data_IF_529443588478
#
_entry.id   IF_529443588478
#
_cell.length_a   1.000
_cell.length_b   1.000
_cell.length_c   1.000
_cell.angle_alpha   90.00
_cell.angle_beta   90.00
_cell.angle_gamma   90.00
#
_symmetry.space_group_name_H-M   'P 1'
#
loop_
_entity.id
_entity.type
_entity.pdbx_description
1 polymer ?
#
# COMPACT_ATOMS: atom_id res chain seq x y z
N UNK A 1 3.90 -22.62 -8.71
CA UNK A 1 3.12 -21.34 -8.51
C UNK A 1 4.48 -20.10 -8.32
N UNK A 2 4.06 -19.04 -9.26
CA UNK A 2 4.70 -17.81 -8.64
C UNK A 2 3.86 -16.66 -8.72
N UNK A 3 3.99 -15.25 -8.08
CA UNK A 3 3.08 -14.68 -7.56
C UNK A 3 3.60 -13.31 -8.74
N UNK A 4 3.22 -13.06 -9.50
CA UNK A 4 3.71 -11.91 -10.13
C UNK A 4 2.54 -10.55 -10.37
N UNK A 5 3.13 -9.50 -9.70
CA UNK A 5 2.54 -8.53 -9.53
C UNK A 5 2.87 -7.47 -10.27
N UNK A 6 1.97 -6.22 -10.98
CA UNK A 6 2.69 -4.84 -11.47
C UNK A 6 3.41 -4.01 -9.85
N UNK A 7 2.32 -3.79 -9.63
CA UNK A 7 3.21 -2.65 -7.99
C UNK A 7 3.03 -3.57 -6.73
N UNK A 8 3.22 -3.05 -6.08
CA UNK A 8 3.36 -3.59 -4.44
C UNK A 8 2.70 -2.80 -3.58
N UNK A 9 1.56 -2.42 -3.55
CA UNK A 9 0.44 -1.09 -3.23
C UNK A 9 0.14 -2.10 -1.63
N UNK A 10 -0.95 -1.16 -1.29
CA UNK A 10 -1.70 -1.85 0.16
C UNK A 10 -2.57 -3.24 -0.81
N UNK A 11 -3.30 -3.09 -1.46
CA UNK A 11 -4.10 -4.25 -1.94
C UNK A 11 -3.01 -5.25 -2.02
N UNK A 12 -2.31 -5.02 -3.15
CA UNK A 12 -1.32 -6.12 -3.14
C UNK A 12 -0.75 -6.66 -1.64
N UNK A 13 -0.16 -6.22 -0.98
CA UNK A 13 0.26 -6.67 0.38
C UNK A 13 -0.63 -7.28 1.08
N UNK A 14 -1.98 -7.13 0.84
CA UNK A 14 -2.65 -7.86 1.43
C UNK A 14 -2.95 -9.18 0.96
N UNK A 15 -2.98 -9.49 -0.27
CA UNK A 15 -3.14 -10.04 -0.72
C UNK A 15 -1.47 -11.35 -0.62
N UNK A 16 -0.94 -10.54 -1.02
CA UNK A 16 0.85 -11.40 -0.12
C UNK A 16 0.60 -11.98 1.06
N UNK A 17 0.33 -11.43 2.19
CA UNK A 17 0.53 -11.62 3.34
C UNK A 17 -0.82 -12.74 3.71
N UNK A 18 -2.01 -12.58 2.97
CA UNK A 18 -3.08 -13.63 3.00
C UNK A 18 -2.78 -15.07 2.11
N UNK A 19 -2.12 -14.75 1.17
CA UNK A 19 -1.18 -16.23 0.39
C UNK A 19 -0.12 -16.38 1.43
N UNK A 20 0.90 -15.94 2.25
CA UNK A 20 1.90 -16.41 3.14
C UNK A 20 1.05 -16.94 4.09
N UNK A 21 -0.05 -15.90 4.57
CA UNK A 21 -0.60 -17.06 6.30
C UNK A 21 -1.54 -18.26 6.01
N UNK A 22 -2.07 -18.38 4.36
CA UNK A 22 -2.60 -19.76 4.04
C UNK A 22 -1.02 -20.66 3.49
N UNK A 23 0.12 -19.87 4.35
CA UNK A 23 1.38 -21.21 4.08
C UNK A 23 1.82 -21.13 2.62
N UNK A 24 1.25 -20.70 1.54
CA UNK A 24 1.74 -20.28 -0.25
C UNK A 24 2.98 -19.85 0.07
N UNK A 25 3.90 -20.28 -0.03
CA UNK A 25 5.25 -20.01 -0.59
C UNK A 25 5.87 -20.15 -1.25
N UNK A 26 5.40 -19.35 -2.44
CA UNK A 26 5.92 -19.04 -3.87
C UNK A 26 6.61 -17.92 -4.13
N UNK A 27 7.42 -18.08 -4.96
CA UNK A 27 8.45 -16.59 -5.07
C UNK A 27 7.51 -15.58 -5.51
N UNK A 28 7.94 -14.58 -5.18
CA UNK A 28 7.26 -13.24 -6.01
C UNK A 28 7.78 -12.38 -6.47
N UNK A 29 7.19 -11.72 -7.51
CA UNK A 29 7.91 -11.15 -8.95
C UNK A 29 6.54 -9.99 -8.56
N UNK A 30 7.87 -8.71 -8.67
CA UNK A 30 7.35 -7.21 -8.88
C UNK A 30 7.68 -6.50 -10.11
N UNK A 31 6.70 -6.57 -10.98
CA UNK A 31 7.23 -5.76 -12.47
C UNK A 31 8.08 -4.37 -12.18
N UNK A 32 7.41 -3.74 -11.11
CA UNK A 32 7.67 -2.03 -11.45
C UNK A 32 8.22 -1.92 -9.83
N UNK A 33 9.79 -1.84 -9.37
CA UNK A 33 10.37 -1.33 -8.33
C UNK A 33 10.77 -0.29 -8.25
N UNK A 34 9.55 0.07 -7.17
CA UNK A 34 9.63 1.43 -6.46
C UNK A 34 11.08 1.48 -5.93
N UNK A 35 11.75 0.78 -5.65
CA UNK A 35 13.11 0.94 -4.28
C UNK A 35 12.72 0.44 -3.02
N UNK A 36 11.44 0.14 -2.63
CA UNK A 36 11.35 -0.07 -0.74
C UNK A 36 10.32 -1.05 -0.85
N UNK A 37 10.09 -2.35 -1.65
CA UNK A 37 9.95 -3.71 -1.61
C UNK A 37 10.50 -4.52 -0.72
N UNK A 38 9.37 -5.21 -0.10
CA UNK A 38 9.68 -6.20 1.19
C UNK A 38 11.40 -7.39 0.05
N UNK A 39 12.33 -7.50 1.22
CA UNK A 39 13.32 -8.12 0.40
C UNK A 39 12.86 -9.63 0.56
N UNK A 40 13.42 -10.12 -0.34
CA UNK A 40 13.09 -11.70 -1.02
C UNK A 40 12.07 -11.57 -2.65
N UNK A 41 11.64 -10.71 -3.30
CA UNK A 41 11.04 -10.03 -3.73
C UNK A 41 11.65 -10.02 -5.16
N UNK A 42 11.65 -10.73 -6.28
CA UNK A 42 12.55 -10.36 -7.52
C UNK A 42 12.05 -9.41 -8.45
N UNK A 43 12.35 -8.43 -9.16
CA UNK A 43 12.19 -7.43 -9.89
C UNK A 43 13.10 -7.53 -11.22
N UNK A 44 12.61 -7.26 -12.32
CA UNK A 44 12.98 -6.91 -13.84
C UNK A 44 14.57 -6.53 -13.23
N UNK A 45 14.95 -5.27 -12.90
CA UNK A 45 15.99 -4.51 -12.35
C UNK A 45 16.78 -5.20 -11.70
N UNK A 46 16.60 -6.13 -10.37
CA UNK A 46 17.49 -6.53 -9.31
C UNK A 46 17.88 -7.62 -10.31
N UNK A 47 17.35 -8.41 -11.07
CA UNK A 47 17.66 -9.75 -11.82
C UNK A 47 18.92 -9.42 -12.70
N UNK A 48 18.45 -8.14 -13.44
CA UNK A 48 19.47 -7.83 -14.90
C UNK A 48 20.61 -7.22 -14.05
N UNK A 49 20.16 -6.25 -13.62
CA UNK A 49 21.70 -5.57 -12.77
C UNK A 49 22.11 -6.65 -11.46
N UNK A 50 22.33 -7.67 -11.49
CA UNK A 50 22.64 -8.43 -10.65
C UNK A 50 22.52 -7.90 -9.19
N UNK A 51 21.64 -6.65 -8.91
CA UNK A 51 21.96 -6.43 -7.68
C UNK A 51 22.17 -6.96 -6.41
N UNK A 52 22.92 -6.34 -5.40
CA UNK A 52 22.68 -6.74 -3.97
C UNK A 52 23.25 -6.04 -2.88
N UNK A 53 22.10 -6.43 -2.02
CA UNK A 53 21.85 -5.38 -0.98
C UNK A 53 23.09 -4.99 -0.63
N UNK A 54 23.93 -3.82 -0.30
CA UNK A 54 24.81 -3.40 0.98
C UNK A 54 25.35 -4.17 2.14
N UNK A 55 25.98 -4.50 2.25
CA UNK A 55 25.92 -5.29 3.81
C UNK A 55 25.25 -4.16 4.91
N UNK A 56 25.92 -2.94 4.80
CA UNK A 56 25.15 -1.65 6.18
C UNK A 56 24.31 -0.94 5.22
N UNK A 57 23.49 -1.12 3.94
CA UNK A 57 22.76 -0.83 3.41
C UNK A 57 21.89 0.01 3.79
N UNK A 58 21.03 1.29 4.24
CA UNK A 58 20.10 2.03 4.80
C UNK A 58 19.56 2.83 3.70
N UNK A 59 18.46 3.33 3.70
CA UNK A 59 17.85 4.48 3.28
C UNK A 59 18.18 5.56 3.34
N UNK A 60 18.81 6.60 2.28
CA UNK A 60 19.13 7.81 2.64
C UNK A 60 18.59 8.54 3.29
N UNK A 61 19.04 9.06 4.00
CA UNK A 61 18.12 10.27 4.85
C UNK A 61 18.16 11.37 3.94
N UNK A 62 17.25 12.59 4.54
CA UNK A 62 17.18 13.48 3.62
C UNK A 62 18.37 14.60 2.91
N UNK A 63 19.06 14.87 4.02
CA UNK A 63 20.50 15.26 4.34
C UNK A 63 21.57 14.71 3.75
N UNK A 64 21.61 13.42 3.29
CA UNK A 64 22.62 12.89 2.68
C UNK A 64 22.65 12.04 1.19
N UNK A 65 21.42 12.74 0.38
CA UNK A 65 21.47 13.22 -0.58
C UNK A 65 22.76 13.35 -0.93
N UNK A 66 23.40 12.98 -2.34
CA UNK A 66 24.51 13.54 -2.93
C UNK A 66 23.88 14.48 -3.69
N UNK A 67 24.81 15.90 -3.47
CA UNK A 67 24.42 17.02 -4.56
C UNK A 67 26.06 17.90 -4.34
N UNK A 68 25.89 18.77 -5.62
CA UNK A 68 27.43 19.54 -5.99
C UNK A 68 27.88 19.70 -4.99
N UNK A 69 29.28 20.01 -4.68
CA UNK A 69 30.35 21.41 -3.81
C UNK A 69 28.94 22.26 -3.57
N UNK A 70 28.84 22.46 -2.07
CA UNK A 70 28.71 23.90 -1.36
C UNK A 70 26.71 24.05 -1.91
N UNK A 71 26.38 23.35 -2.20
CA UNK A 71 24.41 23.12 -2.28
C UNK A 71 24.20 22.76 -1.18
N UNK A 72 23.03 23.46 -0.68
CA UNK A 72 22.49 23.24 0.85
C UNK A 72 21.46 22.54 0.51
N UNK A 73 21.10 21.57 1.50
CA UNK A 73 19.75 20.92 1.61
C UNK A 73 19.03 21.32 3.09
N UNK A 74 18.10 22.04 2.65
CA UNK A 74 17.00 22.15 3.85
C UNK A 74 15.72 21.23 3.77
N UNK A 75 14.75 20.89 4.76
CA UNK A 75 13.84 20.62 4.28
C UNK A 75 12.61 20.45 5.89
N UNK A 76 11.59 19.96 6.18
CA UNK A 76 10.48 19.84 7.23
C UNK A 76 10.14 18.48 7.10
N UNK A 77 9.34 18.12 7.80
CA UNK A 77 8.73 16.42 7.82
C UNK A 77 8.04 15.88 6.79
N UNK A 78 7.91 16.91 6.03
CA UNK A 78 7.01 16.09 4.45
C UNK A 78 7.97 16.63 3.22
N UNK A 79 8.74 17.45 3.27
CA UNK A 79 9.66 17.13 2.09
C UNK A 79 11.04 17.93 2.69
N UNK A 80 11.86 17.84 1.99
CA UNK A 80 13.07 18.66 1.54
C UNK A 80 13.56 19.19 0.09
N UNK A 81 14.24 19.98 0.00
CA UNK A 81 14.96 20.77 -1.41
C UNK A 81 16.40 20.79 -1.15
N UNK A 82 16.95 21.12 -2.38
CA UNK A 82 18.26 21.53 -2.36
C UNK A 82 18.52 22.76 -2.80
N UNK A 83 19.28 23.40 -2.62
CA UNK A 83 19.66 24.72 -2.80
C UNK A 83 21.14 24.82 -3.63
N UNK A 84 21.39 25.92 -4.62
CA UNK A 84 22.25 26.35 -5.03
C UNK A 84 22.31 28.06 -4.95
N UNK A 85 22.98 28.73 -4.07
CA UNK A 85 23.20 30.29 -3.65
C UNK A 85 21.35 30.48 -3.58
N UNK A 86 20.75 30.11 -2.48
CA UNK A 86 19.21 30.10 -2.61
C UNK A 86 18.64 29.86 -3.51
N UNK A 87 18.72 29.47 -4.88
CA UNK A 87 17.87 28.81 -5.89
C UNK A 87 17.68 27.29 -5.55
N UNK A 88 16.29 26.90 -5.73
CA UNK A 88 15.97 25.91 -5.48
C UNK A 88 16.27 24.91 -6.97
N UNK A 89 16.94 24.10 -6.65
CA UNK A 89 17.72 23.08 -7.83
C UNK A 89 16.89 21.61 -7.51
N UNK A 90 16.45 20.90 -6.25
CA UNK A 90 15.59 19.54 -6.54
C UNK A 90 14.74 20.09 -5.62
N UNK A 91 13.14 19.18 -5.73
CA UNK A 91 12.55 18.44 -4.72
C UNK A 91 13.06 16.94 -3.97
N UNK A 92 13.33 16.73 -2.97
CA UNK A 92 13.55 15.48 -2.26
C UNK A 92 12.23 14.90 -1.92
N UNK A 93 11.75 13.63 -1.94
CA UNK A 93 10.51 13.14 -1.71
C UNK A 93 10.66 12.13 -0.83
N UNK A 94 9.73 12.11 0.17
CA UNK A 94 10.38 11.32 1.45
C UNK A 94 9.27 9.59 0.83
N UNK A 95 9.64 8.59 1.18
CA UNK A 95 8.96 7.68 1.66
C UNK A 95 7.88 7.82 2.13
N UNK A 96 6.13 8.03 1.42
CA UNK A 96 5.19 8.21 2.36
C UNK A 96 4.90 7.18 3.62
N UNK A 97 4.05 7.33 4.40
CA UNK A 97 3.84 6.50 5.73
C UNK A 97 4.93 6.36 6.89
N UNK A 98 5.88 6.66 6.03
CA UNK A 98 7.13 6.82 7.19
C UNK A 98 7.55 8.21 7.95
N UNK A 99 7.90 8.35 8.76
CA UNK A 99 8.40 9.30 9.60
C UNK A 99 9.93 9.29 9.56
N UNK A 100 10.42 9.07 9.46
CA UNK A 100 11.96 8.90 8.92
C UNK A 100 12.85 9.91 7.74
N UNK A 101 11.67 10.33 7.12
CA UNK A 101 12.47 11.43 6.02
C UNK A 101 13.33 10.61 5.25
N UNK A 102 13.40 9.29 5.21
CA UNK A 102 14.07 8.88 4.27
C UNK A 102 13.55 8.89 2.53
N UNK A 103 14.64 8.97 1.79
CA UNK A 103 14.46 9.53 0.95
C UNK A 103 13.77 8.35 -0.20
N UNK A 104 12.86 8.61 -0.93
CA UNK A 104 12.26 7.92 -2.33
C UNK A 104 13.29 8.22 -3.26
N UNK A 105 12.33 9.50 -3.77
CA UNK A 105 12.74 10.10 -4.61
C UNK A 105 13.74 11.52 -4.98
N UNK A 106 14.19 12.68 -5.90
CA UNK A 106 14.55 13.36 -5.89
C UNK A 106 14.16 13.71 -7.51
N UNK A 107 13.40 15.03 -7.34
CA UNK A 107 13.43 15.71 -8.65
C UNK A 107 14.28 16.58 -8.76
N UNK A 108 14.54 16.85 -9.75
CA UNK A 108 16.05 17.84 -10.17
C UNK A 108 15.29 18.61 -11.26
N UNK A 109 15.75 20.18 -11.05
CA UNK A 109 15.09 21.37 -11.70
C UNK A 109 16.08 22.05 -12.35
N UNK A 110 15.13 22.28 -13.85
CA UNK A 110 16.42 23.20 -14.67
C UNK A 110 16.42 24.65 -13.75
N UNK A 111 17.20 25.58 -14.45
CA UNK A 111 17.43 26.97 -14.54
C UNK A 111 16.13 27.84 -14.21
N UNK A 112 14.49 27.25 -14.81
CA UNK A 112 13.39 27.59 -14.79
C UNK A 112 12.39 27.08 -13.34
N UNK A 113 13.61 26.54 -12.96
CA UNK A 113 12.26 25.40 -11.59
C UNK A 113 11.86 24.71 -12.28
N UNK A 114 11.68 23.84 -13.45
CA UNK A 114 10.58 23.32 -14.06
C UNK A 114 11.33 21.82 -13.88
N UNK A 115 10.76 20.36 -13.88
CA UNK A 115 11.54 18.98 -13.91
C UNK A 115 12.28 19.21 -14.97
N UNK A 116 13.13 18.57 -14.46
CA UNK A 116 14.24 17.49 -15.72
C UNK A 116 14.19 15.85 -15.49
N UNK A 117 14.88 15.87 -14.19
CA UNK A 117 14.50 14.22 -14.21
C UNK A 117 14.55 14.09 -12.99
N UNK A 118 14.19 12.91 -12.52
CA UNK A 118 13.69 12.31 -11.43
C UNK A 118 14.73 10.71 -10.45
N UNK A 119 15.76 11.23 -9.38
CA UNK A 119 16.23 10.14 -9.34
C UNK A 119 15.86 9.17 -8.28
N UNK A 120 15.75 7.93 -8.84
CA UNK A 120 15.28 6.80 -7.82
C UNK A 120 16.12 6.26 -6.60
N UNK A 121 15.86 6.24 -5.55
CA UNK A 121 16.64 5.51 -4.87
C UNK A 121 15.96 4.25 -4.06
N UNK A 122 16.82 3.26 -3.38
CA UNK A 122 16.13 1.71 -2.79
C UNK A 122 16.18 2.08 -1.59
N UNK A 123 15.57 1.34 -0.48
CA UNK A 123 15.66 1.20 0.39
C UNK A 123 17.41 0.91 1.38
N UNK A 124 18.04 0.60 -0.08
CA UNK A 124 19.39 0.64 0.93
C UNK A 124 20.37 1.79 0.31
N UNK A 125 19.87 2.75 0.01
CA UNK A 125 20.06 4.07 -0.54
C UNK A 125 21.56 3.98 -1.54
N UNK A 126 20.75 3.41 -2.54
CA UNK A 126 21.26 2.89 -4.11
C UNK A 126 20.22 3.94 -4.76
N UNK A 127 21.29 4.59 -5.52
CA UNK A 127 20.48 5.40 -7.04
C UNK A 127 20.54 4.33 -7.94
N UNK A 128 19.15 3.56 -7.94
CA UNK A 128 19.05 2.65 -8.93
C UNK A 128 18.35 2.72 -10.02
N UNK A 129 17.79 4.29 -10.55
CA UNK A 129 17.10 4.50 -11.95
C UNK A 129 17.14 6.04 -11.56
N UNK A 130 16.81 6.92 -13.09
CA UNK A 130 16.82 7.64 -13.26
C UNK A 130 15.29 8.15 -14.71
N UNK A 131 14.60 8.74 -14.06
CA UNK A 131 13.49 8.84 -15.58
C UNK A 131 13.56 10.47 -15.78
N UNK A 132 13.85 10.96 -17.16
CA UNK A 132 13.64 12.11 -18.03
C UNK A 132 11.92 12.49 -18.24
N UNK A 133 12.30 13.38 -18.30
CA UNK A 133 10.81 14.40 -18.63
C UNK A 133 11.26 15.35 -19.69
N UNK A 134 9.98 15.61 -20.03
CA UNK A 134 10.03 16.78 -21.25
C UNK A 134 9.07 18.27 -20.33
N UNK A 135 9.28 19.14 -21.21
CA UNK A 135 8.35 20.57 -20.56
C UNK A 135 7.15 20.30 -19.85
N UNK A 136 6.53 19.23 -20.24
CA UNK A 136 4.98 19.02 -19.87
C UNK A 136 4.75 17.95 -18.88
N UNK A 137 6.00 17.48 -18.03
CA UNK A 137 6.24 16.35 -17.53
C UNK A 137 5.73 14.73 -17.64
N UNK A 138 5.99 14.82 -19.52
CA UNK A 138 5.90 13.47 -19.61
C UNK A 138 7.24 12.74 -19.24
N UNK A 139 7.35 11.87 -19.10
CA UNK A 139 8.22 10.45 -19.05
C UNK A 139 8.73 10.39 -20.36
N UNK A 140 10.08 10.37 -21.11
CA UNK A 140 10.95 10.52 -22.02
C UNK A 140 11.47 9.06 -22.04
N UNK A 141 12.44 8.64 -21.01
CA UNK A 141 12.63 7.56 -20.55
C UNK A 141 13.29 7.53 -19.69
N UNK A 142 13.87 5.94 -19.17
CA UNK A 142 13.95 5.57 -17.79
C UNK A 142 15.54 4.62 -18.23
N UNK A 143 16.32 5.38 -17.62
CA UNK A 143 17.79 4.62 -17.30
C UNK A 143 17.50 3.56 -15.77
N UNK A 144 18.42 2.52 -16.21
CA UNK A 144 18.55 1.68 -14.74
C UNK A 144 19.92 1.30 -14.22
N UNK A 145 20.54 1.08 -13.53
CA UNK A 145 21.91 0.75 -13.01
C UNK A 145 22.57 0.54 -12.34
N UNK A 146 23.41 -0.45 -12.52
CA UNK A 146 24.26 -1.59 -11.91
C UNK A 146 25.15 -0.98 -10.91
N UNK A 147 25.58 -1.77 -9.78
CA UNK A 147 26.49 -0.81 -8.63
C UNK A 147 27.45 -0.07 -8.87
N UNK A 148 27.45 -0.21 -10.05
CA UNK A 148 28.97 0.61 -10.84
C UNK A 148 28.61 1.85 -11.49
N UNK A 149 27.31 2.29 -11.42
CA UNK A 149 26.48 3.32 -12.44
C UNK A 149 26.37 3.13 -13.37
N UNK A 150 26.58 1.73 -14.13
CA UNK A 150 26.56 1.57 -15.49
C UNK A 150 24.78 1.12 -15.88
N UNK A 151 24.79 1.85 -17.08
CA UNK A 151 23.38 1.89 -18.06
C UNK A 151 23.48 0.31 -17.86
N UNK A 152 21.98 -0.86 -17.34
CA UNK A 152 21.16 -2.29 -17.49
C UNK A 152 20.41 -1.99 -18.36
N UNK A 153 19.26 -1.11 -18.06
CA UNK A 153 18.40 -0.97 -18.93
C UNK A 153 17.77 0.14 -19.21
N UNK A 154 17.51 0.76 -20.38
CA UNK A 154 17.36 1.62 -20.66
C UNK A 154 15.89 1.86 -21.53
N UNK A 155 14.67 2.00 -20.89
CA UNK A 155 13.37 2.32 -21.32
C UNK A 155 13.04 3.30 -21.83
N UNK A 156 12.21 3.15 -23.24
CA UNK A 156 12.23 4.37 -23.93
C UNK A 156 10.48 4.55 -23.84
N UNK A 157 10.01 5.34 -23.23
CA UNK A 157 8.61 5.54 -22.74
C UNK A 157 7.77 6.19 -23.64
N UNK A 158 7.95 7.15 -25.42
CA UNK A 158 7.54 7.77 -26.27
C UNK A 158 7.08 6.33 -27.55
N UNK A 159 8.59 5.43 -27.72
CA UNK A 159 8.45 4.19 -28.66
C UNK A 159 8.55 3.00 -27.87
N UNK A 160 8.53 2.97 -26.48
CA UNK A 160 8.07 1.83 -25.69
C UNK A 160 8.64 0.12 -25.95
N UNK A 161 9.74 0.99 -26.83
CA UNK A 161 11.16 0.07 -26.74
C UNK A 161 11.84 -0.07 -25.69
N UNK A 162 12.70 -1.32 -25.19
CA UNK A 162 13.37 -1.70 -24.27
C UNK A 162 15.11 -1.76 -24.97
N UNK A 163 16.13 -1.39 -24.27
CA UNK A 163 17.19 -1.83 -24.37
C UNK A 163 18.05 -2.51 -23.41
N UNK A 164 18.34 -3.58 -23.27
CA UNK A 164 18.78 -4.22 -22.21
C UNK A 164 20.37 -4.47 -22.42
N UNK A 165 21.20 -4.60 -21.60
CA UNK A 165 22.49 -4.44 -21.90
C UNK A 165 22.80 -5.61 -20.06
N UNK A 166 23.32 -7.24 -20.80
CA UNK A 166 23.36 -8.23 -19.94
C UNK A 166 24.22 -9.01 -20.41
N UNK A 167 24.97 -9.51 -19.60
CA UNK A 167 26.17 -10.50 -19.79
C UNK A 167 27.15 -10.20 -21.29
N UNK A 168 27.06 -9.41 -21.32
CA UNK A 168 28.26 -8.71 -22.97
C UNK A 168 27.23 -8.35 -23.80
N UNK A 169 26.19 -8.72 -23.59
CA UNK A 169 25.47 -8.70 -25.26
C UNK A 169 24.77 -7.49 -25.33
N UNK A 170 24.00 -6.80 -26.16
CA UNK A 170 22.77 -5.74 -25.60
C UNK A 170 21.30 -6.82 -26.65
N UNK A 171 20.19 -6.32 -25.93
CA UNK A 171 19.32 -6.96 -26.63
C UNK A 171 18.37 -5.63 -26.79
N UNK A 172 17.91 -5.86 -27.74
CA UNK A 172 16.34 -4.82 -27.98
C UNK A 172 15.15 -5.44 -27.94
N UNK A 173 14.35 -4.89 -27.38
CA UNK A 173 12.87 -5.29 -27.57
C UNK A 173 11.96 -4.08 -28.34
N UNK A 174 10.84 -4.56 -28.99
CA UNK A 174 9.87 -3.48 -29.83
C UNK A 174 8.84 -2.94 -28.46
N UNK A 175 8.47 -3.73 -27.21
CA UNK A 175 7.63 -3.45 -26.54
C UNK A 175 8.52 -3.69 -25.10
N UNK A 176 7.28 -3.10 -24.35
CA UNK A 176 7.79 -3.14 -22.94
C UNK A 176 7.27 -4.49 -21.97
N UNK A 177 6.15 -5.30 -23.30
CA UNK A 177 5.97 -6.54 -22.69
C UNK A 177 6.75 -7.60 -23.54
N UNK A 178 7.00 -7.61 -24.03
CA UNK A 178 8.45 -8.46 -24.56
C UNK A 178 9.67 -8.58 -24.20
N UNK A 179 10.01 -7.21 -23.13
CA UNK A 179 11.24 -7.60 -22.64
C UNK A 179 10.52 -7.86 -20.98
N UNK A 180 9.42 -7.68 -20.57
CA UNK A 180 9.31 -8.66 -19.55
C UNK A 180 8.36 -10.32 -20.04
N UNK A 181 8.21 -10.62 -20.77
CA UNK A 181 8.10 -12.06 -20.90
C UNK A 181 9.71 -12.74 -21.06
N UNK A 182 10.66 -11.92 -21.98
CA UNK A 182 12.03 -12.52 -21.84
C UNK A 182 12.30 -12.55 -20.51
N UNK A 183 12.18 -11.55 -19.86
CA UNK A 183 12.75 -11.83 -18.32
C UNK A 183 12.55 -12.83 -17.63
N UNK A 184 10.62 -13.25 -17.69
CA UNK A 184 9.83 -14.44 -17.20
C UNK A 184 10.57 -15.87 -17.47
N UNK A 185 11.25 -15.84 -18.65
CA UNK A 185 11.98 -16.76 -19.47
C UNK A 185 13.52 -17.01 -18.89
N UNK A 186 14.07 -15.80 -18.91
CA UNK A 186 15.89 -15.88 -18.22
C UNK A 186 15.96 -16.12 -16.77
N UNK A 187 14.44 -16.14 -15.61
CA UNK A 187 14.54 -16.81 -14.37
C UNK A 187 14.74 -17.80 -14.59
N UNK A 188 14.54 -19.07 -15.46
CA UNK A 188 14.84 -20.40 -15.30
C UNK A 188 14.13 -20.95 -14.42
N UNK A 189 12.42 -20.50 -13.68
CA UNK A 189 11.36 -20.57 -12.94
C UNK A 189 10.70 -21.94 -13.21
N UNK A 190 9.95 -21.98 -12.40
CA UNK A 190 8.15 -22.82 -12.76
C UNK A 190 7.06 -21.81 -13.43
N UNK A 191 7.05 -21.78 -14.74
CA UNK A 191 5.79 -20.65 -15.32
C UNK A 191 4.36 -21.71 -15.52
N UNK A 192 4.51 -22.85 -15.17
CA UNK A 192 3.32 -23.73 -15.45
C UNK A 192 1.97 -22.66 -14.21
N UNK A 193 2.36 -22.16 -13.64
CA UNK A 193 1.49 -21.48 -12.54
C UNK A 193 1.32 -20.01 -12.06
N UNK A 194 0.56 -19.33 -12.39
CA UNK A 194 0.87 -17.56 -12.10
C UNK A 194 -0.23 -17.14 -10.69
N UNK A 195 -0.51 -16.27 -9.88
CA UNK A 195 -1.03 -15.84 -9.01
C UNK A 195 -0.78 -14.10 -9.58
N UNK A 196 -1.85 -13.44 -10.49
CA UNK A 196 -1.84 -12.06 -11.13
C UNK A 196 -3.04 -11.44 -10.34
N UNK A 197 -2.88 -10.17 -9.82
CA UNK A 197 -3.67 -9.37 -9.25
C UNK A 197 -4.32 -8.06 -10.03
N UNK A 198 -3.85 -7.66 -11.85
CA UNK A 198 -4.64 -6.95 -12.29
C UNK A 198 -4.36 -7.47 -13.52
N UNK A 199 -5.19 -6.89 -14.97
CA UNK A 199 -5.24 -7.32 -15.84
C UNK A 199 -4.64 -6.29 -17.04
N UNK A 200 -3.76 -5.82 -16.38
CA UNK A 200 -2.86 -4.93 -17.06
C UNK A 200 -1.59 -5.80 -17.40
N UNK A 201 -0.30 -5.15 -16.91
CA UNK A 201 0.81 -5.48 -17.91
C UNK A 201 0.82 -6.95 -17.29
N UNK A 202 0.44 -7.84 -16.02
CA UNK A 202 0.78 -9.26 -15.36
C UNK A 202 -0.12 -9.83 -16.57
N UNK A 203 -1.49 -9.79 -16.61
CA UNK A 203 -2.20 -10.71 -17.66
C UNK A 203 -1.58 -10.26 -19.22
N UNK A 204 -1.31 -9.50 -18.83
CA UNK A 204 -0.74 -9.14 -20.65
C UNK A 204 0.20 -9.92 -21.31
N UNK A 205 1.58 -9.73 -20.10
CA UNK A 205 2.85 -10.71 -20.17
C UNK A 205 2.85 -12.49 -20.29
N UNK A 206 1.28 -12.55 -19.30
CA UNK A 206 1.07 -14.13 -19.40
C UNK A 206 0.39 -14.29 -20.62
N UNK A 207 -0.75 -13.19 -21.10
CA UNK A 207 -1.23 -13.64 -22.56
C UNK A 207 -0.02 -14.25 -23.60
N UNK A 208 0.98 -12.80 -23.50
CA UNK A 208 1.53 -13.22 -24.48
C UNK A 208 2.98 -14.09 -24.34
N UNK A 209 2.79 -15.10 -23.26
CA UNK A 209 4.00 -15.82 -22.95
C UNK A 209 3.67 -17.21 -23.47
N UNK A 210 4.68 -17.93 -24.22
CA UNK A 210 4.55 -18.80 -25.35
C UNK A 210 4.98 -20.34 -24.45
N UNK A 211 3.78 -20.24 -23.38
CA UNK A 211 4.25 -21.48 -22.39
C UNK A 211 2.46 -21.39 -21.95
N UNK A 212 1.62 -22.93 -22.05
CA UNK A 212 1.02 -23.63 -21.33
C UNK A 212 1.09 -23.05 -19.85
N UNK A 213 -0.05 -23.23 -19.15
CA UNK A 213 -0.41 -23.25 -17.90
C UNK A 213 -1.23 -22.76 -17.34
N UNK A 214 -2.02 -22.84 -16.01
CA UNK A 214 -2.92 -22.38 -15.44
C UNK A 214 -2.93 -21.27 -14.03
N UNK A 215 -3.70 -19.86 -14.93
CA UNK A 215 -3.13 -18.69 -13.33
C UNK A 215 -4.51 -18.45 -12.75
N UNK A 216 -4.41 -17.75 -12.09
CA UNK A 216 -5.42 -17.17 -10.86
C UNK A 216 -5.31 -15.68 -11.01
N UNK A 217 -6.21 -15.37 -11.59
CA UNK A 217 -6.69 -13.72 -11.28
C UNK A 217 -6.93 -13.34 -10.00
N UNK A 218 -6.21 -12.62 -8.92
CA UNK A 218 -7.19 -12.04 -7.90
C UNK A 218 -7.13 -10.72 -8.27
N UNK A 219 -8.76 -10.70 -8.67
CA UNK A 219 -9.38 -9.00 -8.74
C UNK A 219 -9.68 -8.22 -7.75
N UNK A 220 -8.62 -7.13 -7.56
CA UNK A 220 -9.26 -6.67 -6.66
C UNK A 220 -9.41 -4.66 -7.16
N UNK A 221 -10.07 -4.72 -8.14
CA UNK A 221 -10.34 -3.30 -8.53
C UNK A 221 -11.68 -3.39 -8.75
N UNK A 222 -12.36 -2.36 -8.76
CA UNK A 222 -13.82 -2.25 -9.14
C UNK A 222 -14.16 -1.57 -10.68
N UNK A 223 -15.06 -2.51 -11.30
CA UNK A 223 -15.46 -2.89 -12.69
C UNK A 223 -17.04 -2.03 -12.58
N UNK A 224 -17.73 -2.27 -11.10
CA UNK A 224 -19.54 -2.23 -11.01
C UNK A 224 -20.11 -2.92 -12.00
N UNK A 225 -19.83 -4.23 -12.19
CA UNK A 225 -20.58 -4.68 -13.29
C UNK A 225 -20.13 -4.59 -15.33
N UNK A 226 -19.41 -3.28 -14.93
CA UNK A 226 -18.88 -3.01 -16.52
C UNK A 226 -17.74 -3.62 -16.63
N UNK A 227 -17.70 -5.12 -17.15
CA UNK A 227 -16.69 -6.00 -17.15
C UNK A 227 -15.85 -6.03 -17.84
N UNK A 228 -14.34 -5.35 -17.96
CA UNK A 228 -13.36 -5.28 -18.79
C UNK A 228 -13.22 -6.00 -20.01
N UNK A 229 -12.98 -6.03 -20.95
CA UNK A 229 -12.61 -6.94 -22.31
C UNK A 229 -11.50 -7.22 -22.07
N UNK A 230 -10.60 -7.04 -21.31
CA UNK A 230 -9.36 -8.57 -21.01
C UNK A 230 -9.73 -9.47 -20.14
N UNK A 231 -11.14 -9.08 -18.97
CA UNK A 231 -11.90 -10.24 -18.55
C UNK A 231 -12.93 -10.66 -19.24
N UNK A 232 -13.43 -10.48 -20.39
CA UNK A 232 -14.17 -11.26 -21.27
C UNK A 232 -13.63 -11.97 -22.10
N UNK A 233 -11.96 -11.72 -22.23
CA UNK A 233 -11.25 -12.91 -22.69
C UNK A 233 -10.97 -14.36 -22.03
N UNK A 234 -10.86 -13.90 -20.44
CA UNK A 234 -11.49 -15.40 -19.83
C UNK A 234 -12.18 -16.27 -19.60
N UNK A 235 -13.57 -15.23 -19.89
CA UNK A 235 -14.68 -16.38 -19.80
C UNK A 235 -14.96 -16.57 -21.31
N UNK A 236 -14.68 -16.05 -22.25
CA UNK A 236 -14.55 -16.59 -23.34
C UNK A 236 -13.65 -17.76 -24.04
N UNK A 237 -12.75 -17.91 -22.68
CA UNK A 237 -11.46 -19.24 -22.99
C UNK A 237 -10.84 -18.73 -24.16
N UNK A 238 -10.44 -17.41 -24.33
CA UNK A 238 -9.64 -16.87 -25.42
C UNK A 238 -8.52 -16.10 -25.06
N UNK A 239 -7.86 -16.97 -24.08
CA UNK A 239 -6.55 -16.41 -23.23
C UNK A 239 -5.45 -17.20 -24.15
N UNK A 240 -5.32 -17.92 -25.19
CA UNK A 240 -4.59 -18.61 -25.76
C UNK A 240 -4.30 -20.09 -25.29
N UNK A 241 -2.87 -20.20 -24.73
CA UNK A 241 -2.37 -20.80 -24.54
C UNK A 241 -2.37 -21.24 -22.42
N UNK A 242 -3.33 -20.52 -21.98
CA UNK A 242 -3.09 -20.45 -20.51
C UNK A 242 -4.56 -19.76 -19.98
N UNK A 243 -4.94 -20.76 -19.11
CA UNK A 243 -6.24 -20.88 -18.49
C UNK A 243 -6.40 -20.53 -17.03
N UNK A 244 -7.50 -18.96 -16.87
CA UNK A 244 -7.34 -18.68 -15.69
C UNK A 244 -8.55 -18.91 -14.74
N UNK A 245 -8.61 -18.66 -13.98
CA UNK A 245 -9.67 -18.25 -13.11
C UNK A 245 -9.27 -17.16 -11.91
N UNK A 246 -11.03 -16.55 -11.97
CA UNK A 246 -10.84 -15.50 -11.58
C UNK A 246 -11.58 -15.63 -9.58
N UNK A 247 -10.75 -14.76 -8.47
CA UNK A 247 -10.98 -14.80 -7.49
C UNK A 247 -11.08 -13.56 -7.06
N UNK A 248 -12.39 -12.85 -7.33
CA UNK A 248 -12.94 -11.57 -6.85
C UNK A 248 -13.08 -11.10 -5.02
N UNK A 249 -11.94 -10.17 -4.90
CA UNK A 249 -11.29 -9.92 -3.35
C UNK A 249 -12.59 -9.07 -2.40
N UNK A 250 -13.33 -8.67 -3.19
CA UNK A 250 -14.44 -7.59 -2.68
C UNK A 250 -15.68 -8.12 -2.79
N UNK A 251 -16.31 -8.16 -1.98
CA UNK A 251 -17.47 -9.06 -1.89
C UNK A 251 -18.69 -7.83 -2.62
N UNK A 252 -19.01 -6.63 -2.71
CA UNK A 252 -19.70 -6.06 -3.54
C UNK A 252 -19.26 -6.24 -5.06
N UNK A 253 -18.59 -5.80 -5.53
CA UNK A 253 -17.83 -6.29 -6.61
C UNK A 253 -17.93 -7.76 -7.28
N UNK A 254 -17.81 -9.01 -5.97
CA UNK A 254 -17.95 -10.30 -6.43
C UNK A 254 -19.62 -10.28 -7.02
N UNK A 255 -20.45 -9.19 -6.19
CA UNK A 255 -22.23 -9.30 -6.36
C UNK A 255 -22.45 -8.96 -7.75
N UNK A 256 -21.52 -7.47 -7.95
CA UNK A 256 -21.89 -6.90 -9.31
C UNK A 256 -21.67 -7.40 -10.98
N UNK A 257 -20.22 -8.35 -10.52
CA UNK A 257 -19.81 -8.88 -11.63
C UNK A 257 -21.00 -10.23 -12.08
N UNK A 258 -21.06 -10.97 -10.71
CA UNK A 258 -21.93 -12.08 -10.60
C UNK A 258 -23.25 -11.81 -11.36
N UNK A 259 -23.94 -10.79 -11.36
CA UNK A 259 -25.21 -10.15 -11.87
C UNK A 259 -24.87 -9.82 -13.06
N UNK A 260 -23.82 -9.49 -13.63
CA UNK A 260 -23.74 -8.68 -14.63
C UNK A 260 -23.21 -9.97 -16.17
N UNK A 261 -22.93 -11.27 -15.62
CA UNK A 261 -21.91 -12.10 -16.25
C UNK A 261 -23.43 -13.33 -16.63
N UNK A 262 -22.72 -14.33 -17.52
CA UNK A 262 -23.57 -15.19 -17.70
C UNK A 262 -23.20 -16.61 -16.94
N UNK A 263 -24.13 -17.89 -17.00
CA UNK A 263 -23.75 -18.75 -16.21
C UNK A 263 -22.24 -19.47 -16.36
N UNK A 264 -22.09 -19.24 -17.18
CA UNK A 264 -20.89 -20.41 -17.95
C UNK A 264 -19.94 -19.59 -17.38
N UNK A 265 -19.38 -18.22 -17.26
CA UNK A 265 -18.90 -17.21 -16.95
C UNK A 265 -18.27 -17.38 -15.67
N UNK A 266 -19.83 -17.73 -14.55
CA UNK A 266 -19.79 -18.08 -13.09
C UNK A 266 -18.90 -18.98 -12.26
N UNK A 267 -18.82 -20.22 -13.39
CA UNK A 267 -18.24 -21.05 -13.32
C UNK A 267 -16.85 -20.86 -12.96
N UNK A 268 -16.00 -19.96 -13.42
CA UNK A 268 -14.57 -19.33 -13.47
C UNK A 268 -14.49 -18.52 -12.58
N UNK A 269 -15.73 -18.10 -11.70
CA UNK A 269 -15.77 -16.96 -10.86
C UNK A 269 -15.75 -16.80 -9.35
N UNK A 270 -14.99 -16.74 -8.35
CA UNK A 270 -15.06 -16.86 -6.79
C UNK A 270 -14.77 -15.75 -5.94
N UNK A 271 -16.18 -16.09 -5.10
CA UNK A 271 -16.04 -15.19 -3.91
C UNK A 271 -14.99 -15.11 -3.19
N UNK A 272 -14.29 -14.22 -3.10
CA UNK A 272 -12.83 -13.77 -2.03
C UNK A 272 -12.90 -13.12 -0.95
N UNK A 273 -11.33 -13.19 -0.65
CA UNK A 273 -11.31 -11.73 0.09
C UNK A 273 -9.76 -12.10 0.94
N UNK A 274 -9.38 -11.26 1.86
CA UNK A 274 -8.00 -11.52 2.62
C UNK A 274 -8.10 -12.30 4.17
N UNK A 275 -6.89 -12.24 4.37
CA UNK A 275 -6.74 -12.85 5.52
C UNK A 275 -5.38 -11.68 6.25
N UNK A 276 -6.13 -11.50 7.33
CA UNK A 276 -5.47 -10.49 8.48
C UNK A 276 -5.06 -11.49 9.85
N UNK A 277 -3.38 -11.22 10.15
CA UNK A 277 -2.99 -11.31 11.05
C UNK A 277 -3.07 -10.23 12.41
N UNK A 278 -3.75 -10.63 13.61
CA UNK A 278 -3.77 -9.37 14.87
C UNK A 278 -2.83 -9.84 15.47
N UNK A 279 -2.09 -8.94 15.62
CA UNK A 279 -1.13 -8.60 16.93
C UNK A 279 -1.87 -8.76 18.00
N UNK A 280 -3.13 -8.74 18.59
CA UNK A 280 -4.06 -8.64 19.81
C UNK A 280 -5.17 -9.09 19.60
N UNK A 281 -5.55 -9.74 20.22
CA UNK A 281 -7.67 -9.96 20.61
C UNK A 281 -8.00 -9.09 21.29
N UNK A 282 -8.74 -7.86 21.05
CA UNK A 282 -9.56 -6.94 21.38
C UNK A 282 -9.85 -7.59 23.01
N UNK A 283 -9.85 -6.73 24.09
CA UNK A 283 -10.54 -7.15 25.51
C UNK A 283 -11.47 -6.02 25.85
N UNK A 284 -12.19 -5.29 25.00
CA UNK A 284 -13.42 -4.89 24.42
C UNK A 284 -13.01 -3.80 25.80
N UNK A 285 -11.80 -3.36 26.33
CA UNK A 285 -11.81 -2.01 27.36
C UNK A 285 -12.02 -0.61 26.65
N UNK A 286 -12.72 0.43 27.77
CA UNK A 286 -12.72 1.91 26.97
C UNK A 286 -11.45 2.53 27.15
N UNK A 287 -10.25 1.64 26.70
CA UNK A 287 -9.69 2.84 26.19
C UNK A 287 -9.01 3.57 24.93
N UNK A 288 -9.01 4.16 25.00
CA UNK A 288 -9.79 5.24 23.36
C UNK A 288 -8.11 5.90 23.28
N UNK A 289 -7.90 5.25 22.05
CA UNK A 289 -6.46 5.97 21.26
C UNK A 289 -7.02 6.94 20.06
N UNK A 290 -6.05 8.20 19.95
CA UNK A 290 -6.39 9.33 18.86
C UNK A 290 -4.67 9.36 19.20
N UNK A 291 -4.25 9.42 17.57
CA UNK A 291 -3.24 9.98 17.00
C UNK A 291 -3.07 10.92 16.21
N UNK A 292 -2.12 12.03 16.41
CA UNK A 292 -2.17 13.22 15.93
C UNK A 292 -1.40 14.11 15.51
N UNK A 293 -1.29 14.85 14.36
CA UNK A 293 0.23 16.19 13.85
C UNK A 293 -0.36 17.58 14.28
N UNK A 294 -1.78 17.80 14.35
CA UNK A 294 -2.37 19.26 14.44
C UNK A 294 -3.02 19.04 15.75
N UNK A 295 -3.50 20.02 16.86
CA UNK A 295 -4.02 20.42 17.83
C UNK A 295 -5.87 20.13 17.10
N UNK A 296 -6.14 20.15 15.63
CA UNK A 296 -7.55 20.36 16.08
C UNK A 296 -7.87 18.84 15.79
N UNK A 297 -8.72 18.37 16.80
CA UNK A 297 -9.30 17.01 17.38
C UNK A 297 -10.81 17.76 17.67
N UNK A 298 -11.88 17.35 16.60
CA UNK A 298 -12.87 17.48 17.06
C UNK A 298 -14.16 16.90 17.55
N UNK A 299 -14.70 17.73 18.10
CA UNK A 299 -15.40 17.81 19.61
C UNK A 299 -14.96 16.88 20.38
N UNK A 300 -13.81 16.79 20.75
CA UNK A 300 -12.84 15.59 21.55
C UNK A 300 -13.52 16.28 23.39
N UNK A 301 -13.40 17.22 23.70
CA UNK A 301 -13.79 17.78 24.87
C UNK A 301 -15.23 17.83 25.03
N UNK A 302 -16.19 17.91 24.28
CA UNK A 302 -17.46 17.47 24.29
C UNK A 302 -17.58 15.88 24.32
N UNK A 303 -16.92 14.92 23.76
CA UNK A 303 -16.92 13.63 23.26
C UNK A 303 -16.63 13.19 25.33
N UNK A 304 -15.34 13.86 25.30
CA UNK A 304 -14.55 13.15 26.89
C UNK A 304 -15.67 13.65 27.98
N UNK A 305 -16.31 14.60 28.30
CA UNK A 305 -17.53 14.91 28.89
C UNK A 305 -18.78 14.30 29.08
N UNK A 306 -18.90 13.68 27.61
CA UNK A 306 -19.97 12.69 27.58
C UNK A 306 -19.65 11.21 27.60
N UNK A 307 -18.71 10.49 28.26
CA UNK A 307 -18.28 9.37 28.09
C UNK A 307 -17.21 9.33 29.17
N UNK A 308 -16.99 9.92 30.25
CA UNK A 308 -16.51 9.35 31.63
C UNK A 308 -16.38 8.28 32.23
N UNK A 309 -16.56 7.21 31.75
CA UNK A 309 -16.33 6.35 31.97
C UNK A 309 -15.47 5.70 31.10
N UNK A 310 -15.11 6.14 30.25
CA UNK A 310 -13.74 5.96 29.15
C UNK A 310 -12.08 6.45 29.44
N UNK A 311 -11.39 5.91 28.98
CA UNK A 311 -10.29 6.81 29.11
C UNK A 311 -9.17 7.11 28.13
N UNK A 312 -9.41 8.34 27.68
CA UNK A 312 -9.26 9.26 26.59
C UNK A 312 -7.44 8.81 26.45
N UNK A 313 -7.00 8.37 25.76
CA UNK A 313 -4.90 8.76 24.90
C UNK A 313 -4.80 9.50 23.77
N UNK A 314 -4.50 10.47 24.41
CA UNK A 314 -4.46 11.36 23.24
C UNK A 314 -2.86 11.57 22.68
N UNK A 315 -2.39 10.88 22.02
CA UNK A 315 -1.06 10.84 21.06
C UNK A 315 -0.21 12.13 20.20
N UNK A 316 0.66 12.52 20.54
CA UNK A 316 1.19 13.19 19.12
C UNK A 316 2.35 13.65 18.83
N UNK A 317 3.06 13.12 17.63
CA UNK A 317 4.82 13.34 17.31
C UNK A 317 5.23 14.49 17.58
N UNK A 318 4.60 15.16 17.53
CA UNK A 318 5.22 16.73 18.14
C UNK A 318 4.97 17.21 19.05
N UNK A 319 5.40 18.41 19.46
CA UNK A 319 4.72 19.30 20.59
C UNK A 319 3.79 19.76 20.18
N UNK A 320 3.00 19.52 21.79
CA UNK A 320 1.07 19.71 21.65
C UNK A 320 1.00 21.42 22.06
N UNK A 321 0.01 21.37 21.12
CA UNK A 321 -0.34 23.28 21.66
C UNK A 321 -1.08 23.47 22.69
N UNK A 322 -1.00 24.36 23.75
CA UNK A 322 -2.17 24.82 24.45
C UNK A 322 -3.81 24.38 24.44
N UNK A 323 -3.97 24.12 22.97
CA UNK A 323 -5.45 23.72 23.07
C UNK A 323 -5.26 21.92 23.52
N UNK A 324 -4.22 21.24 22.87
CA UNK A 324 -4.08 20.25 23.55
C UNK A 324 -3.79 20.17 25.20
N UNK A 325 -3.03 20.64 25.36
CA UNK A 325 -2.42 20.91 26.97
C UNK A 325 -3.77 21.28 27.92
N UNK A 326 -4.99 21.79 27.29
CA UNK A 326 -5.92 22.39 28.61
C UNK A 326 -6.86 20.81 28.62
N UNK A 327 -6.48 19.91 27.78
CA UNK A 327 -7.24 18.61 28.24
C UNK A 327 -6.75 18.01 29.36
N UNK A 328 -5.50 17.82 29.77
CA UNK A 328 -4.81 17.47 31.04
C UNK A 328 -6.58 17.73 32.47
N UNK A 329 -6.81 18.45 32.09
CA UNK A 329 -7.91 19.34 32.82
C UNK A 329 -8.94 17.89 33.15
N UNK A 330 -9.03 17.09 32.30
CA UNK A 330 -9.87 16.13 32.67
C UNK A 330 -9.29 14.66 33.19
N UNK A 331 -10.11 14.76 34.19
CA UNK A 331 -8.95 13.16 35.31
C UNK A 331 -8.92 12.17 34.42
N UNK A 332 -9.81 11.86 33.63
CA UNK A 332 -10.15 10.49 32.30
C UNK A 332 -9.20 10.74 31.13
N UNK A 333 -8.23 11.87 30.80
CA UNK A 333 -7.52 12.13 29.43
C UNK A 333 -6.14 11.62 29.94
N UNK A 334 -5.13 11.31 29.16
CA UNK A 334 -3.75 11.24 29.54
C UNK A 334 -3.21 11.55 27.98
N UNK A 335 -2.46 12.43 27.86
CA UNK A 335 -1.50 13.00 26.78
C UNK A 335 -0.27 12.39 26.50
N UNK A 336 0.49 12.23 25.84
CA UNK A 336 2.02 12.02 25.10
C UNK A 336 2.21 13.17 23.93
N UNK A 337 3.11 13.81 24.30
CA UNK A 337 3.41 14.53 23.50
C UNK A 337 5.00 14.57 22.61
N UNK A 338 5.41 14.99 21.78
CA UNK A 338 6.81 13.73 21.06
C UNK A 338 6.95 12.75 21.30
N UNK A 339 5.59 11.54 20.92
CA UNK A 339 5.56 10.30 21.49
C UNK A 339 7.05 9.42 21.11
N UNK A 340 7.07 8.87 21.44
CA UNK A 340 8.43 7.22 20.80
C UNK A 340 7.73 6.53 20.38
N UNK A 341 8.50 6.22 19.20
CA UNK A 341 7.54 4.87 18.50
C UNK A 341 7.12 3.76 19.81
N UNK A 342 8.20 3.76 20.78
CA UNK A 342 8.41 2.39 21.92
C UNK A 342 6.89 2.46 22.83
N UNK A 343 6.43 3.64 23.18
CA UNK A 343 5.22 4.17 23.86
C UNK A 343 3.90 3.94 22.98
N UNK A 344 3.96 4.42 21.18
CA UNK A 344 2.87 4.35 20.45
C UNK A 344 2.82 2.83 20.42
N UNK A 345 3.17 1.55 20.29
CA UNK A 345 3.24 0.41 20.80
C UNK A 345 2.59 -0.22 21.45
N UNK A 346 2.79 0.36 22.84
CA UNK A 346 2.54 0.22 24.30
C UNK A 346 0.79 0.52 24.35
N UNK A 347 0.54 1.41 23.50
CA UNK A 347 -0.79 2.18 23.47
C UNK A 347 -1.99 1.23 22.21
N UNK A 348 -0.70 0.57 21.56
CA UNK A 348 -1.99 0.08 20.46
C UNK A 348 -2.05 -1.19 21.32
N UNK A 349 -1.29 -2.16 22.05
CA UNK A 349 -1.36 -2.83 22.64
C UNK A 349 -2.94 -2.77 23.87
N UNK A 350 -2.39 -1.36 24.47
CA UNK A 350 -3.81 -1.22 25.65
C UNK A 350 -5.14 -0.89 25.33
N UNK A 351 -4.99 -0.41 24.28
CA UNK A 351 -6.48 0.57 23.73
C UNK A 351 -6.99 -0.38 23.19
N UNK A 352 -8.27 -0.88 22.73
CA UNK A 352 -9.27 -1.27 22.40
C UNK A 352 -10.23 -0.53 21.48
N UNK A 353 -10.15 0.95 21.48
CA UNK A 353 -10.57 1.68 20.35
C UNK A 353 -9.77 3.01 19.78
N UNK A 354 -10.00 2.94 19.03
CA UNK A 354 -9.19 4.11 17.77
C UNK A 354 -10.42 4.75 17.66
N UNK A 355 -10.35 6.24 17.49
CA UNK A 355 -11.24 7.37 17.67
C UNK A 355 -10.64 8.02 16.48
N UNK A 356 -10.98 8.37 14.80
CA UNK A 356 -10.23 8.73 13.80
C UNK A 356 -10.85 9.72 13.93
N UNK A 357 -11.14 11.29 14.37
CA UNK A 357 -11.47 12.10 14.66
C UNK A 357 -10.75 13.65 14.12
N UNK A 358 -9.35 13.59 14.18
CA UNK A 358 -8.30 14.65 13.74
C UNK A 358 -8.40 15.04 12.77
N UNK A 359 -7.86 16.69 12.25
CA UNK A 359 -7.64 17.06 11.41
C UNK A 359 -6.04 17.21 10.87
N UNK A 360 -5.68 17.20 9.44
CA UNK A 360 -4.51 16.69 8.83
C UNK A 360 -4.08 15.43 8.45
N UNK A 361 -2.59 15.36 7.87
CA UNK A 361 -2.53 14.05 7.50
C UNK A 361 -2.70 13.05 8.23
N UNK A 362 -2.79 11.82 7.74
CA UNK A 362 -2.32 10.82 8.81
C UNK A 362 -1.00 10.62 9.45
N UNK A 363 -0.82 9.96 10.41
CA UNK A 363 0.34 9.81 10.88
C UNK A 363 0.68 8.19 11.29
N UNK A 364 1.55 7.87 11.10
CA UNK A 364 2.18 6.55 11.51
C UNK A 364 1.30 5.28 10.52
N UNK A 365 0.43 5.14 9.94
CA UNK A 365 -0.51 4.51 9.29
C UNK A 365 -1.40 4.14 10.13
N UNK A 366 -2.05 4.73 11.60
CA UNK A 366 -2.06 4.64 12.68
C UNK A 366 -3.91 3.86 12.83
N UNK A 367 -4.38 4.61 11.46
CA UNK A 367 -5.86 3.44 11.49
C UNK A 367 -5.79 2.14 10.65
N UNK A 368 -4.42 1.75 9.83
CA UNK A 368 -4.24 0.84 9.92
C UNK A 368 -3.84 -0.40 10.52
N UNK A 369 -3.16 0.32 11.76
CA UNK A 369 -2.39 -0.19 12.58
C UNK A 369 -3.23 -0.57 13.62
N UNK A 370 -4.72 0.35 13.93
CA UNK A 370 -5.15 0.17 14.82
C UNK A 370 -6.18 -1.15 14.27
N UNK A 371 -6.43 -1.33 12.95
CA UNK A 371 -6.98 -3.04 12.79
C UNK A 371 -6.01 -3.70 13.22
N UNK A 372 -4.89 -3.71 12.48
CA UNK A 372 -4.07 -4.70 13.19
C UNK A 372 -3.83 -5.26 14.35
N UNK A 373 -4.12 -4.20 15.21
CA UNK A 373 -4.09 -4.49 16.89
C UNK A 373 -5.76 -5.19 17.65
N UNK A 374 -6.62 -5.49 16.45
CA UNK A 374 -8.26 -5.40 16.59
C UNK A 374 -8.72 -4.46 17.43
N UNK A 375 -8.82 -3.76 16.89
CA UNK A 375 -9.17 -2.02 17.59
C UNK A 375 -10.52 -1.82 16.78
N UNK A 376 -11.41 -1.60 17.36
CA UNK A 376 -12.43 -1.01 17.37
C UNK A 376 -12.51 0.34 16.60
N UNK A 377 -12.20 0.54 15.27
CA UNK A 377 -12.01 1.78 14.61
C UNK A 377 -13.28 2.89 14.12
N UNK A 378 -13.61 3.75 14.90
CA UNK A 378 -15.07 4.87 14.95
C UNK A 378 -14.15 6.23 14.65
N UNK A 379 -14.71 6.98 13.28
CA UNK A 379 -14.60 8.53 13.30
C UNK A 379 -15.24 8.93 12.16
N UNK A 380 -15.00 10.30 11.74
CA UNK A 380 -15.91 11.26 10.88
C UNK A 380 -15.86 10.62 9.66
N UNK A 381 -16.99 10.99 9.30
CA UNK A 381 -17.39 10.54 7.31
C UNK A 381 -16.47 11.73 6.77
N UNK A 382 -16.51 12.74 7.25
CA UNK A 382 -15.65 13.84 6.46
C UNK A 382 -14.50 13.28 6.47
N UNK A 383 -13.39 13.26 7.56
CA UNK A 383 -12.07 13.13 7.48
C UNK A 383 -11.37 11.99 7.16
N UNK A 384 -12.15 10.90 7.72
CA UNK A 384 -11.68 9.63 7.43
C UNK A 384 -10.25 9.19 6.72
N UNK A 385 -9.12 9.40 7.19
CA UNK A 385 -8.07 8.87 6.75
C UNK A 385 -8.03 7.74 5.93
N UNK A 386 -8.13 6.36 6.90
CA UNK A 386 -8.46 5.00 5.63
C UNK A 386 -9.92 4.49 5.88
N UNK A 387 -10.43 4.60 4.77
CA UNK A 387 -11.53 4.07 4.26
C UNK A 387 -12.13 2.73 4.54
N UNK A 388 -10.35 2.19 3.56
CA UNK A 388 -10.49 0.38 3.81
C UNK A 388 -10.87 -0.36 4.71
N UNK A 389 -9.99 -0.06 6.06
CA UNK A 389 -10.55 -0.50 7.20
C UNK A 389 -11.75 0.33 8.38
N UNK A 390 -11.96 1.25 7.55
CA UNK A 390 -13.41 1.82 8.25
C UNK A 390 -14.39 1.76 8.31
N UNK A 391 -15.69 0.95 8.36
CA UNK A 391 -16.79 0.63 7.83
C UNK A 391 -17.58 1.69 8.04
N UNK A 392 -18.49 2.05 7.23
CA UNK A 392 -19.49 3.01 6.63
C UNK A 392 -20.11 3.20 8.02
N UNK A 393 -20.43 1.81 8.51
CA UNK A 393 -21.55 2.13 10.01
C UNK A 393 -20.61 2.43 11.14
N UNK A 394 -19.67 2.92 11.02
CA UNK A 394 -18.92 3.42 12.11
C UNK A 394 -17.64 4.47 11.38
N UNK A 395 -18.45 5.28 10.39
CA UNK A 395 -18.30 6.53 10.13
C UNK A 395 -19.67 7.51 10.45
N UNK A 396 -19.11 8.70 11.23
CA UNK A 396 -20.22 9.23 11.86
C UNK A 396 -20.25 10.64 11.63
N UNK A 397 -21.04 11.81 11.45
CA UNK A 397 -21.12 13.22 11.16
C UNK A 397 -20.69 14.03 12.13
N UNK A 398 -20.19 15.42 12.06
CA UNK A 398 -19.22 15.64 13.10
C UNK A 398 -20.26 16.89 13.20
N UNK A 399 -21.98 17.04 12.78
CA UNK A 399 -22.73 18.00 13.03
C UNK A 399 -23.72 17.55 14.47
N UNK A 400 -24.11 18.21 15.04
CA UNK A 400 -24.91 18.17 16.25
C UNK A 400 -24.49 17.16 17.28
N UNK A 401 -22.66 18.14 17.78
CA UNK A 401 -21.69 18.05 18.40
C UNK A 401 -21.13 16.20 18.51
N UNK A 402 -21.62 15.54 17.31
CA UNK A 402 -21.21 14.01 17.48
C UNK A 402 -22.13 13.44 17.89
N UNK A 403 -23.30 13.81 18.39
CA UNK A 403 -23.90 12.85 18.71
C UNK A 403 -24.32 11.78 18.67
N UNK A 404 -24.25 10.98 17.58
CA UNK A 404 -24.64 9.71 17.11
C UNK A 404 -22.94 9.38 17.59
N UNK A 405 -21.95 9.89 17.20
CA UNK A 405 -20.26 8.96 17.86
C UNK A 405 -20.67 8.92 19.29
N UNK A 406 -20.95 9.74 20.14
CA UNK A 406 -21.40 9.59 21.42
C UNK A 406 -22.31 8.49 21.80
N UNK A 407 -23.31 8.68 20.95
CA UNK A 407 -24.04 7.25 21.26
C UNK A 407 -23.41 5.92 21.12
N UNK A 408 -22.95 5.56 20.00
CA UNK A 408 -21.97 4.59 19.78
C UNK A 408 -20.80 4.19 20.73
N UNK A 409 -20.26 5.03 21.29
CA UNK A 409 -19.76 4.58 22.52
C UNK A 409 -19.76 4.27 23.66
N UNK A 410 -21.53 5.26 23.87
CA UNK A 410 -22.19 4.77 25.19
C UNK A 410 -22.97 3.26 24.91
N UNK A 411 -23.31 3.11 23.59
CA UNK A 411 -23.39 1.61 23.55
C UNK A 411 -22.54 0.32 23.35
N UNK A 412 -21.61 0.44 23.52
CA UNK A 412 -20.56 -0.36 23.27
C UNK A 412 -20.24 -0.24 24.52
N UNK A 413 -20.24 0.26 25.62
CA UNK A 413 -20.09 0.58 27.11
C UNK A 413 -20.75 -0.55 27.41
N UNK A 414 -22.11 -0.11 27.49
CA UNK A 414 -23.40 -0.81 27.82
C UNK A 414 -23.16 -2.39 27.58
N UNK A 415 -23.05 -2.79 26.63
CA UNK A 415 -22.80 -3.97 25.93
C UNK A 415 -21.83 -4.11 24.85
N UNK A 416 -21.23 -5.20 25.72
CA UNK A 416 -19.96 -5.95 24.35
C UNK A 416 -20.45 -6.22 23.42
N UNK A 417 -21.70 -6.82 23.01
CA UNK A 417 -22.64 -7.23 21.80
C UNK A 417 -21.90 -6.41 20.84
N UNK A 418 -22.52 -5.04 21.29
CA UNK A 418 -22.70 -3.73 20.07
C UNK A 418 -21.23 -3.81 19.85
N UNK A 419 -20.09 -3.47 20.89
CA UNK A 419 -18.95 -3.39 20.58
C UNK A 419 -18.65 -4.40 18.99
N UNK A 420 -18.52 -6.18 20.21
CA UNK A 420 -18.53 -6.76 18.64
C UNK A 420 -19.28 -7.15 17.35
N UNK A 421 -20.01 -6.42 17.07
CA UNK A 421 -21.20 -6.27 15.68
C UNK A 421 -20.56 -4.61 15.12
N UNK A 422 -19.97 -4.18 15.60
CA UNK A 422 -18.94 -2.80 15.12
C UNK A 422 -18.01 -3.66 14.35
N UNK A 423 -17.21 -3.72 15.27
CA UNK A 423 -16.37 -4.25 14.81
C UNK A 423 -16.15 -5.59 13.91
N UNK A 424 -17.46 -6.33 13.88
CA UNK A 424 -17.44 -7.53 12.75
C UNK A 424 -18.32 -6.32 11.27
N UNK A 425 -18.47 -5.25 11.69
CA UNK A 425 -18.29 -4.72 10.16
C UNK A 425 -17.16 -4.24 9.54
N UNK A 426 -16.21 -3.44 10.26
CA UNK A 426 -15.03 -2.88 10.09
C UNK A 426 -14.21 -4.51 9.17
N UNK A 427 -14.24 -5.31 9.85
CA UNK A 427 -13.90 -6.74 9.36
C UNK A 427 -14.36 -7.19 8.15
N UNK A 428 -15.72 -7.16 8.06
CA UNK A 428 -16.30 -7.70 6.69
C UNK A 428 -16.18 -6.10 6.05
N UNK A 429 -16.12 -5.52 6.14
CA UNK A 429 -15.78 -4.35 4.98
C UNK A 429 -14.56 -4.28 4.59
N UNK A 430 -13.50 -4.77 5.26
CA UNK A 430 -11.82 -5.16 4.79
C UNK A 430 -12.29 -6.42 4.44
N UNK A 431 -13.29 -7.31 3.45
CA UNK A 431 -13.18 -8.58 3.63
C UNK A 431 -12.50 -9.92 3.88
N UNK A 432 -12.41 -9.69 4.98
CA UNK A 432 -11.88 -10.88 6.08
C UNK A 432 -12.27 -11.83 5.83
N UNK A 433 -11.49 -13.08 5.86
CA UNK A 433 -12.45 -14.39 5.29
C UNK A 433 -11.35 -15.03 6.06
N UNK A 434 -12.19 -16.73 6.48
CA UNK A 434 -11.00 -17.46 7.58
C UNK A 434 -10.19 -18.22 6.13
N UNK A 435 -8.97 -18.53 7.15
CA UNK A 435 -8.06 -19.39 6.83
C UNK A 435 -8.52 -20.53 5.62
N UNK A 436 -9.39 -21.14 6.46
CA UNK A 436 -10.40 -22.54 5.67
C UNK A 436 -10.64 -21.96 4.47
N UNK A 437 -11.84 -20.49 4.37
CA UNK A 437 -12.35 -19.84 3.20
C UNK A 437 -11.23 -20.00 2.12
N UNK A 438 -10.03 -18.90 2.43
CA UNK A 438 -9.00 -18.91 1.23
C UNK A 438 -8.86 -20.28 1.07
N UNK A 439 -8.53 -21.31 1.92
CA UNK A 439 -7.54 -22.54 1.17
C UNK A 439 -8.22 -23.05 0.52
N UNK A 440 -9.65 -23.16 1.02
CA UNK A 440 -10.72 -24.17 -0.31
C UNK A 440 -10.68 -23.12 -1.50
N UNK A 441 -11.09 -21.40 -1.74
CA UNK A 441 -11.14 -20.45 -2.94
C UNK A 441 -9.83 -21.16 -3.36
N UNK A 442 -8.79 -21.14 -3.34
CA UNK A 442 -7.55 -21.35 -3.66
C UNK A 442 -7.34 -22.40 -4.22
N UNK A 443 -7.64 -23.34 -3.69
CA UNK A 443 -7.72 -24.48 -4.01
C UNK A 443 -8.68 -25.08 -5.27
N UNK A 444 -9.74 -24.26 -5.35
CA UNK A 444 -10.80 -24.53 -6.23
C UNK A 444 -10.42 -23.97 -7.23
N UNK A 445 -9.53 -22.44 -7.07
CA UNK A 445 -8.95 -21.73 -8.42
C UNK A 445 -7.65 -22.74 -8.97
N UNK A 446 -7.07 -23.34 -8.15
CA UNK A 446 -5.68 -24.06 -8.52
C UNK A 446 -6.29 -25.29 -8.95
N UNK A 447 -7.12 -26.31 -8.39
CA UNK A 447 -7.27 -27.78 -8.45
C UNK A 447 -8.17 -28.36 -9.13
N UNK A 448 -8.78 -26.93 -10.04
CA UNK A 448 -9.48 -28.05 -11.57
C UNK A 448 -8.87 -28.81 -12.59
N UNK A 449 -8.44 -30.04 -12.51
CA UNK A 449 -8.14 -30.99 -13.47
C UNK A 449 -9.10 -31.71 -14.02
#
# INVERSE_FOLDING_TARGET
>A
MVNLFEHFDSETKALYDSLSLAGEQAPTIVLEDDGFLPEGMITPYQFFASYRAPKNGRPLYFNAVPVPRFWEIEGNNEEAWVKDMSQKRAMIRYRPGEKRRHVSHVEWLNQQGKLQYVDHYTQHGVLFAQTVYDLNRNMIFRRYFDQDGKDVIYYNFLAQSVVLNWKGEQYHFESHIAFLTFFLEALEIDLSHFVVNSLGTPFSVLYYLNHTGQDVLYWQEYCKGNVPGNMELIFNNDTGQRDFQIVVTHKEEYEAIAEAVSEDAREVIHDGGYLYQYEKTSTYQLQILTMTNTDQIHHIASIIESCPFATFHIGAVTEMSSVLTQLERYKNVRLYQAIELSTVEKLYQKCDIYLDINEGGEIIDAVRKAFNYDMLILGYAAIAHNRTYTAPQNLFSKEDEAAALKQALRDVHLKKRYFKVRQNYQKAHANEITVKQFKTIHQLAYGQK
#
